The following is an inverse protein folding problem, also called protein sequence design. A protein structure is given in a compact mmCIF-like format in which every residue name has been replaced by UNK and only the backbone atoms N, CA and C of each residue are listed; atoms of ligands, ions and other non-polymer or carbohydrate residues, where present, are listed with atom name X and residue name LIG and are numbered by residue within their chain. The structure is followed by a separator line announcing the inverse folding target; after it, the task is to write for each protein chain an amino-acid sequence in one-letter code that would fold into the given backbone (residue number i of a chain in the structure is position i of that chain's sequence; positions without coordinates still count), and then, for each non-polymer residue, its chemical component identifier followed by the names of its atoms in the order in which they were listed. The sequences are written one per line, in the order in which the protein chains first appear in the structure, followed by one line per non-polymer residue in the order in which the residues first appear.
data_IF_694786850630
#
_entry.id   IF_694786850630
#
_cell.length_a   1.000
_cell.length_b   1.000
_cell.length_c   1.000
_cell.angle_alpha   90.00
_cell.angle_beta   90.00
_cell.angle_gamma   90.00
#
_symmetry.space_group_name_H-M   'P 1'
#
loop_
_entity.id
_entity.type
_entity.pdbx_description
1 polymer ?
#
# COMPACT_ATOMS: atom_id res chain seq x y z
N UNK A 1 -9.24 -17.47 6.49
CA UNK A 1 -8.91 -16.24 6.59
C UNK A 1 -10.21 -15.08 6.63
N UNK A 2 -10.95 -15.09 8.16
CA UNK A 2 -12.03 -13.95 8.25
C UNK A 2 -12.02 -12.63 7.65
N UNK A 3 -12.49 -12.57 6.40
CA UNK A 3 -12.34 -11.01 6.16
C UNK A 3 -12.47 -10.01 7.15
N UNK A 4 -12.11 -9.10 7.69
CA UNK A 4 -12.02 -8.28 8.54
C UNK A 4 -13.13 -7.43 7.74
N UNK A 5 -14.67 -6.71 8.10
CA UNK A 5 -14.90 -5.38 7.84
C UNK A 5 -14.22 -4.38 7.42
N UNK A 6 -14.79 -3.50 6.00
CA UNK A 6 -14.22 -2.68 5.84
C UNK A 6 -13.98 -1.50 6.82
N UNK A 7 -14.92 -1.39 7.82
CA UNK A 7 -14.47 -0.54 8.59
C UNK A 7 -13.35 -0.71 9.79
N UNK A 8 -13.24 -1.80 9.82
CA UNK A 8 -12.08 -2.43 10.96
C UNK A 8 -10.96 -1.77 10.19
N UNK A 9 -10.00 -0.83 11.29
CA UNK A 9 -9.11 -0.06 11.58
C UNK A 9 -7.86 -0.48 10.48
N UNK A 10 -7.61 -1.96 10.55
CA UNK A 10 -6.41 -2.23 9.83
C UNK A 10 -7.39 -2.88 7.77
N UNK A 11 -8.45 -2.99 7.84
CA UNK A 11 -8.90 -2.90 6.64
C UNK A 11 -8.98 -1.63 6.10
N UNK A 12 -9.33 -0.63 6.57
CA UNK A 12 -9.14 1.01 5.95
C UNK A 12 -7.40 1.11 5.75
N UNK A 13 -6.66 0.61 6.77
CA UNK A 13 -5.41 1.03 6.42
C UNK A 13 -4.60 0.58 5.16
N UNK A 14 -5.28 -0.80 5.05
CA UNK A 14 -4.90 -1.57 3.35
C UNK A 14 -5.15 -0.63 2.36
N UNK A 15 -6.58 0.23 2.44
CA UNK A 15 -6.99 0.33 1.24
C UNK A 15 -6.46 1.89 0.90
N UNK A 16 -6.32 2.78 2.39
CA UNK A 16 -5.54 3.71 2.35
C UNK A 16 -4.40 3.83 1.49
N UNK A 17 -3.57 2.54 2.25
CA UNK A 17 -1.72 2.37 1.35
C UNK A 17 -2.58 1.57 -0.63
N UNK A 18 -2.95 0.78 -0.58
CA UNK A 18 -3.45 0.87 -1.76
C UNK A 18 -3.91 1.86 -2.82
N UNK A 19 -4.47 2.70 -2.29
CA UNK A 19 -4.59 4.30 -3.18
C UNK A 19 -3.52 4.98 -3.62
N UNK A 20 -2.36 4.79 -2.15
CA UNK A 20 -1.37 6.07 -2.50
C UNK A 20 -0.31 4.75 -3.10
N UNK A 21 -0.55 3.66 -3.18
CA UNK A 21 0.93 3.02 -3.86
C UNK A 21 0.34 3.21 -5.55
N UNK A 22 -1.12 3.00 -5.69
CA UNK A 22 -1.28 3.15 -6.99
C UNK A 22 -1.24 5.07 -7.63
N UNK A 23 -1.34 5.83 -6.94
CA UNK A 23 -0.95 7.22 -7.60
C UNK A 23 0.41 6.74 -7.80
N UNK A 24 1.64 6.91 -6.69
CA UNK A 24 2.70 6.67 -6.90
C UNK A 24 3.29 5.49 -7.83
N UNK A 25 2.64 4.54 -8.15
CA UNK A 25 2.60 4.16 -9.24
C UNK A 25 2.81 4.59 -10.98
N UNK A 26 1.76 5.67 -10.87
CA UNK A 26 1.08 6.10 -11.76
C UNK A 26 2.64 7.35 -11.53
N UNK A 27 2.56 8.30 -11.33
CA UNK A 27 3.88 9.15 -10.78
C UNK A 27 4.87 8.85 -11.09
N UNK A 28 5.27 7.62 -11.15
CA UNK A 28 6.61 6.76 -11.63
C UNK A 28 6.41 5.96 -13.01
N UNK A 29 5.43 6.15 -13.54
CA UNK A 29 5.30 5.90 -15.03
C UNK A 29 5.23 7.07 -15.77
N UNK A 30 4.90 8.08 -14.93
CA UNK A 30 4.57 9.00 -15.79
C UNK A 30 5.68 10.44 -15.60
N UNK A 31 6.91 9.76 -14.71
CA UNK A 31 7.76 10.70 -14.22
C UNK A 31 9.18 11.38 -15.31
N UNK A 32 9.51 12.38 -15.40
CA UNK A 32 10.56 12.61 -16.55
C UNK A 32 12.02 12.03 -16.15
N UNK A 33 12.92 11.80 -16.98
CA UNK A 33 14.50 11.09 -17.16
C UNK A 33 14.80 11.06 -15.81
N UNK A 34 14.77 12.17 -15.51
CA UNK A 34 15.73 13.21 -14.54
C UNK A 34 15.27 12.57 -12.81
N UNK A 35 14.13 12.51 -12.51
CA UNK A 35 12.97 12.47 -11.29
C UNK A 35 12.49 10.76 -11.31
N UNK A 36 12.83 10.09 -12.42
CA UNK A 36 12.58 8.22 -12.62
C UNK A 36 12.77 7.57 -11.29
N UNK A 37 14.39 7.68 -11.04
CA UNK A 37 15.04 7.41 -9.88
C UNK A 37 14.31 7.28 -8.35
N UNK A 38 14.07 8.63 -8.38
CA UNK A 38 13.36 9.40 -7.12
C UNK A 38 12.17 8.63 -6.70
N UNK A 39 11.15 8.87 -8.23
CA UNK A 39 9.53 8.18 -8.31
C UNK A 39 9.68 6.61 -8.10
N UNK A 40 10.80 6.12 -8.74
CA UNK A 40 11.07 4.55 -7.97
C UNK A 40 11.15 3.98 -7.04
N UNK A 41 12.10 5.35 -6.32
CA UNK A 41 12.84 4.67 -4.53
C UNK A 41 11.12 5.05 -4.04
N UNK A 42 10.29 6.03 -4.41
CA UNK A 42 9.24 6.37 -3.61
C UNK A 42 7.93 4.80 -4.06
N UNK A 43 7.89 4.89 -4.96
CA UNK A 43 6.87 3.79 -5.43
C UNK A 43 7.46 2.22 -4.51
N UNK A 44 8.75 1.64 -4.04
CA UNK A 44 9.20 0.96 -3.73
C UNK A 44 9.03 1.20 -2.20
N UNK A 45 9.63 2.13 -1.67
CA UNK A 45 8.82 3.03 -0.27
C UNK A 45 7.38 2.12 0.02
N UNK A 46 6.46 3.06 -0.84
CA UNK A 46 5.10 2.73 -0.52
C UNK A 46 4.65 1.53 -0.70
N UNK A 47 5.29 0.44 -1.73
CA UNK A 47 4.88 -0.89 -2.08
C UNK A 47 5.25 -1.56 -0.74
N UNK A 48 6.57 -1.40 0.07
CA UNK A 48 6.73 -2.19 1.24
C UNK A 48 5.46 -1.62 2.42
N UNK A 49 5.43 -0.68 2.41
CA UNK A 49 4.21 0.25 3.34
C UNK A 49 2.96 -0.50 3.44
N UNK A 50 2.48 -1.02 1.70
CA UNK A 50 1.36 -1.72 1.51
C UNK A 50 1.35 -3.62 1.88
N UNK A 51 2.75 -4.07 1.19
CA UNK A 51 2.84 -5.20 2.08
C UNK A 51 2.63 -5.40 3.83
N UNK A 52 3.39 -4.37 4.59
CA UNK A 52 3.19 -4.84 5.94
C UNK A 52 1.62 -4.32 6.45
N UNK A 53 1.10 -3.64 5.97
CA UNK A 53 -0.50 -3.13 6.22
C UNK A 53 -1.58 -4.44 5.95
N UNK A 54 -1.32 -5.55 4.77
CA UNK A 54 -1.78 -6.35 4.28
C UNK A 54 -1.29 -7.52 5.47
N UNK A 55 -0.42 -7.34 5.89
CA UNK A 55 0.69 -8.61 7.12
C UNK A 55 -0.37 -8.16 8.02
N UNK A 56 -0.55 -6.80 8.28
CA UNK A 56 -1.51 -6.55 9.47
C UNK A 56 -2.86 -7.02 9.90
N UNK A 57 -3.44 -6.92 8.66
CA UNK A 57 -4.85 -6.93 8.32
C UNK A 57 -5.47 -8.41 8.29
N UNK A 58 -4.16 -9.28 7.63
CA UNK A 58 -4.14 -10.89 7.69
C UNK A 58 -3.97 -11.37 9.24
N UNK A 59 -2.80 -11.09 9.80
CA UNK A 59 -3.02 -10.90 11.39
C UNK A 59 -4.22 -11.00 12.04
N UNK A 60 -4.50 -9.87 11.85
CA UNK A 60 -5.60 -9.36 12.98
C UNK A 60 -7.24 -10.34 12.11
N UNK A 61 -7.36 -10.85 11.12
CA UNK A 61 -8.14 -11.58 10.61
C UNK A 61 -7.81 -13.11 10.94
N UNK A 62 -6.86 -13.27 11.37
CA UNK A 62 -6.30 -14.93 12.12
C UNK A 62 -6.51 -15.16 13.47
N UNK A 63 -6.85 -14.07 14.22
CA UNK A 63 -6.99 -13.34 15.93
C UNK A 63 -8.33 -13.59 16.27
N UNK A 64 -9.86 -13.75 15.25
CA UNK A 64 -11.06 -13.48 15.98
C UNK A 64 -11.56 -14.57 15.07
#
# INVERSE_FOLDING_TARGET
MKNLPPDHPAATKVIAKACTWVDRRKAAQCAPVEEKARAAGKLKVSGNELAEAVEKYRRAGEGC
#
